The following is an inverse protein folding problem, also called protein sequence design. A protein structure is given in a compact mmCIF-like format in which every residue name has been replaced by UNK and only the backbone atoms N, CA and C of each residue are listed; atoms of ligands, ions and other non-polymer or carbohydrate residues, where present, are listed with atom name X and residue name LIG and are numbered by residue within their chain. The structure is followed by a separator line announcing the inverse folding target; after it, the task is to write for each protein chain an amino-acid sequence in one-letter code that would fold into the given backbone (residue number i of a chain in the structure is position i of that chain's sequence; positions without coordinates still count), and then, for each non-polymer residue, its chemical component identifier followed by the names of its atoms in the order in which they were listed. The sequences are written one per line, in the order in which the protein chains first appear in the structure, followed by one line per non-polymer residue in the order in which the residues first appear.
data_IF_165705518126
#
_entry.id   IF_165705518126
#
_cell.length_a   1.000
_cell.length_b   1.000
_cell.length_c   1.000
_cell.angle_alpha   90.00
_cell.angle_beta   90.00
_cell.angle_gamma   90.00
#
_symmetry.space_group_name_H-M   'P 1'
#
loop_
_entity.id
_entity.type
_entity.pdbx_description
1 polymer ?
#
# COMPACT_ATOMS: atom_id res chain seq x y z
N UNK A 1 -18.13 0.86 -23.42
CA UNK A 1 -19.50 0.48 -23.49
C UNK A 1 -19.83 -1.04 -23.92
N UNK A 2 -20.68 -0.79 -22.75
CA UNK A 2 -21.75 -2.15 -22.83
C UNK A 2 -22.33 -2.37 -22.04
N UNK A 3 -24.20 -1.94 -22.01
CA UNK A 3 -25.05 -2.20 -21.75
C UNK A 3 -25.72 -3.08 -21.92
N UNK A 4 -25.44 -4.20 -21.26
CA UNK A 4 -26.25 -4.98 -21.17
C UNK A 4 -27.50 -5.11 -20.12
N UNK A 5 -28.64 -4.82 -20.56
CA UNK A 5 -29.77 -5.67 -19.64
C UNK A 5 -29.85 -6.23 -19.22
N UNK A 6 -29.35 -6.71 -18.05
CA UNK A 6 -30.08 -7.59 -16.63
C UNK A 6 -31.10 -7.03 -15.97
N UNK A 7 -32.07 -7.57 -16.60
CA UNK A 7 -33.78 -7.45 -16.17
C UNK A 7 -34.12 -5.87 -15.59
N UNK A 8 -33.41 -5.04 -16.91
CA UNK A 8 -33.84 -3.71 -16.90
C UNK A 8 -32.90 -2.68 -15.79
N UNK A 9 -31.55 -3.51 -15.36
CA UNK A 9 -30.96 -2.75 -14.84
C UNK A 9 -29.52 -2.17 -15.63
N UNK A 10 -29.69 -1.32 -15.92
CA UNK A 10 -28.48 -0.58 -16.85
C UNK A 10 -26.74 -1.18 -15.87
N UNK A 11 -25.95 -1.97 -15.87
CA UNK A 11 -25.00 -2.26 -15.68
C UNK A 11 -23.71 -1.93 -16.24
N UNK A 12 -22.94 -0.42 -15.69
CA UNK A 12 -21.58 0.08 -16.28
C UNK A 12 -20.75 -1.02 -16.10
N UNK A 13 -20.23 -1.20 -17.43
CA UNK A 13 -18.88 -2.21 -17.64
C UNK A 13 -17.82 -1.01 -18.26
N UNK A 14 -17.12 -0.29 -17.46
CA UNK A 14 -16.17 0.79 -18.04
C UNK A 14 -15.08 -0.44 -19.00
N UNK A 15 -15.71 -1.08 -20.12
CA UNK A 15 -14.91 -1.83 -20.84
C UNK A 15 -14.44 -1.17 -21.83
N UNK A 16 -13.29 0.18 -22.34
CA UNK A 16 -13.10 1.10 -22.76
C UNK A 16 -12.84 0.83 -24.22
N UNK A 17 -12.70 -0.14 -24.85
CA UNK A 17 -12.19 -0.05 -26.30
C UNK A 17 -12.98 -0.84 -27.01
N UNK A 18 -13.95 -0.65 -28.05
CA UNK A 18 -14.05 -1.32 -29.04
C UNK A 18 -12.69 -1.41 -30.26
N UNK A 19 -12.16 -2.40 -30.51
CA UNK A 19 -10.91 -2.78 -31.17
C UNK A 19 -11.21 -1.87 -32.17
N UNK A 20 -11.61 -1.21 -32.97
CA UNK A 20 -11.91 -0.08 -34.03
C UNK A 20 -11.32 0.88 -33.72
N UNK A 21 -11.31 1.51 -31.87
CA UNK A 21 -10.46 2.57 -31.77
C UNK A 21 -9.09 2.44 -31.90
N UNK A 22 -8.52 1.16 -31.74
CA UNK A 22 -6.92 1.33 -32.01
C UNK A 22 -6.55 1.12 -33.55
N UNK A 23 -7.46 1.44 -34.03
CA UNK A 23 -6.67 1.37 -35.59
C UNK A 23 -6.68 2.09 -36.06
N UNK A 24 -7.90 3.53 -35.60
CA UNK A 24 -8.03 5.35 -35.53
C UNK A 24 -6.70 5.50 -34.61
N UNK A 25 -6.09 5.03 -33.37
CA UNK A 25 -5.55 5.74 -32.78
C UNK A 25 -4.05 4.66 -32.31
N UNK A 26 -3.16 4.64 -33.10
CA UNK A 26 -2.06 3.90 -32.45
C UNK A 26 -1.45 3.89 -31.44
N UNK A 27 -1.59 5.15 -31.12
CA UNK A 27 -0.43 5.73 -29.80
C UNK A 27 -1.20 5.36 -28.38
N UNK A 28 -2.80 4.99 -28.54
CA UNK A 28 -3.10 3.59 -27.39
C UNK A 28 -2.08 2.55 -27.23
N UNK A 29 -2.08 2.10 -28.44
CA UNK A 29 -1.04 0.78 -27.85
C UNK A 29 -0.20 0.85 -27.30
N UNK A 30 0.87 1.74 -27.74
CA UNK A 30 1.71 2.37 -26.47
C UNK A 30 1.05 2.61 -25.33
N UNK A 31 0.35 3.23 -25.21
CA UNK A 31 0.31 3.30 -23.09
C UNK A 31 -0.39 1.54 -22.82
N UNK A 32 -1.32 1.12 -23.64
CA UNK A 32 -1.16 -0.40 -22.90
C UNK A 32 -0.05 -1.17 -22.96
N UNK A 33 0.63 -1.02 -24.21
CA UNK A 33 1.93 -1.91 -23.60
C UNK A 33 2.75 -1.51 -22.52
N UNK A 34 3.16 0.17 -22.16
CA UNK A 34 3.61 0.60 -21.20
C UNK A 34 2.78 0.02 -19.90
N UNK A 35 1.67 -0.04 -20.02
CA UNK A 35 0.81 0.11 -18.52
C UNK A 35 1.32 -1.18 -18.10
N UNK A 36 1.15 -2.40 -19.12
CA UNK A 36 1.31 -3.74 -19.22
C UNK A 36 2.65 -3.71 -18.53
N UNK A 37 3.56 -3.33 -19.10
CA UNK A 37 5.18 -3.28 -18.83
C UNK A 37 5.36 -2.91 -17.13
N UNK A 38 4.47 -2.29 -16.80
CA UNK A 38 4.37 -1.38 -15.61
C UNK A 38 3.99 -2.54 -14.61
N UNK A 39 2.89 -3.44 -14.57
CA UNK A 39 2.19 -4.16 -14.45
C UNK A 39 3.04 -5.62 -13.64
N UNK A 40 3.88 -6.32 -15.11
CA UNK A 40 4.65 -7.45 -14.84
C UNK A 40 5.76 -7.36 -14.78
N UNK A 41 6.49 -5.65 -13.91
CA UNK A 41 7.67 -5.41 -13.35
C UNK A 41 7.32 -5.20 -12.10
N UNK A 42 6.19 -5.26 -11.72
CA UNK A 42 5.36 -4.67 -10.14
C UNK A 42 5.17 -6.02 -9.56
N UNK A 43 4.77 -7.03 -10.33
CA UNK A 43 4.52 -8.57 -9.47
C UNK A 43 5.52 -9.40 -8.77
N UNK A 44 6.56 -9.72 -9.56
CA UNK A 44 7.50 -10.12 -8.63
C UNK A 44 8.05 -9.49 -7.73
N UNK A 45 8.04 -7.57 -8.07
CA UNK A 45 8.35 -6.88 -6.48
C UNK A 45 6.93 -7.30 -5.23
N UNK A 46 6.09 -7.24 -5.39
CA UNK A 46 5.27 -7.44 -5.05
C UNK A 46 5.09 -8.91 -4.00
N UNK A 47 5.47 -10.19 -4.92
CA UNK A 47 5.35 -11.18 -4.18
C UNK A 47 6.32 -11.15 -3.32
N UNK A 48 7.62 -10.41 -3.35
CA UNK A 48 8.94 -10.26 -2.91
C UNK A 48 8.66 -9.39 -1.53
N UNK A 49 8.10 -8.59 -1.82
CA UNK A 49 7.60 -7.58 -0.46
C UNK A 49 6.48 -8.40 0.45
N UNK A 50 5.39 -9.19 0.03
CA UNK A 50 4.66 -10.22 0.74
C UNK A 50 5.45 -10.85 1.45
N UNK A 51 6.43 -11.61 0.86
CA UNK A 51 7.25 -12.36 1.58
C UNK A 51 7.90 -11.91 2.83
N UNK A 52 8.87 -10.58 2.15
CA UNK A 52 9.62 -9.72 3.31
C UNK A 52 8.81 -9.51 4.10
N UNK A 53 8.06 -8.84 3.87
CA UNK A 53 6.87 -8.18 5.11
C UNK A 53 6.81 -9.17 6.63
N UNK A 54 6.42 -10.79 5.78
CA UNK A 54 5.92 -11.94 6.39
C UNK A 54 7.48 -12.18 7.11
N UNK A 55 9.12 -11.97 6.72
CA UNK A 55 9.72 -12.20 7.52
C UNK A 55 10.45 -11.21 8.48
N UNK A 56 9.87 -9.85 8.29
CA UNK A 56 10.52 -8.65 9.37
C UNK A 56 9.60 -8.36 10.56
N UNK A 57 8.99 -9.29 10.96
CA UNK A 57 8.37 -9.44 12.38
C UNK A 57 9.67 -8.54 13.15
N UNK A 58 10.51 -8.47 13.42
CA UNK A 58 11.42 -7.63 14.07
C UNK A 58 11.77 -6.15 13.94
N UNK A 59 10.88 -5.70 12.82
CA UNK A 59 10.59 -3.97 11.75
C UNK A 59 9.18 -3.50 12.26
N UNK A 60 7.81 -4.66 12.33
CA UNK A 60 7.09 -3.89 12.26
C UNK A 60 5.97 -5.05 12.68
N UNK A 61 5.27 -4.49 13.60
CA UNK A 61 3.95 -5.55 14.12
C UNK A 61 3.42 -6.75 13.49
N UNK A 62 3.27 -7.66 14.37
CA UNK A 62 2.49 -8.69 13.79
C UNK A 62 0.87 -8.30 12.75
N UNK A 63 0.52 -7.32 14.03
CA UNK A 63 -0.72 -6.91 13.39
C UNK A 63 -0.51 -5.66 12.06
N UNK A 64 -0.05 -5.10 11.92
CA UNK A 64 0.52 -4.70 11.10
C UNK A 64 1.12 -4.89 10.10
N UNK A 65 1.47 -5.79 9.96
CA UNK A 65 2.03 -7.08 8.72
C UNK A 65 1.00 -7.66 8.33
N UNK A 66 0.35 -7.84 9.10
CA UNK A 66 -1.28 -9.00 8.11
C UNK A 66 -1.85 -7.83 7.61
N UNK A 67 -2.27 -6.58 8.43
CA UNK A 67 -3.36 -5.51 7.41
C UNK A 67 -2.59 -5.18 5.97
N UNK A 68 -1.54 -4.98 6.29
CA UNK A 68 0.02 -4.09 4.95
C UNK A 68 -0.24 -5.76 3.95
N UNK A 69 -0.37 -7.16 3.85
CA UNK A 69 -0.49 -8.20 3.68
C UNK A 69 -1.54 -7.97 2.61
N UNK A 70 -2.87 -8.24 3.46
CA UNK A 70 -4.13 -8.41 3.07
C UNK A 70 -4.30 -7.04 1.59
N UNK A 71 -3.87 -6.45 1.83
CA UNK A 71 -4.33 -4.81 1.17
C UNK A 71 -3.07 -4.88 -0.17
N UNK A 72 -1.88 -5.47 0.36
CA UNK A 72 -0.94 -5.79 -1.19
C UNK A 72 -1.61 -7.15 -1.95
N UNK A 73 -2.37 -7.93 -1.26
CA UNK A 73 -2.79 -9.21 -2.17
C UNK A 73 -3.94 -8.81 -2.66
N UNK A 74 -4.62 -7.65 -1.90
CA UNK A 74 -6.29 -7.49 -2.96
C UNK A 74 -5.61 -6.48 -4.05
N UNK A 75 -4.47 -5.59 -4.11
CA UNK A 75 -4.36 -4.79 -5.23
C UNK A 75 -3.33 -5.80 -6.04
N UNK A 76 -3.12 -6.71 -5.71
CA UNK A 76 -2.01 -8.37 -6.81
C UNK A 76 -3.54 -8.59 -7.50
N UNK A 77 -4.41 -8.74 -7.00
CA UNK A 77 -6.29 -9.38 -7.49
C UNK A 77 -6.11 -8.14 -8.30
N UNK A 78 -5.97 -6.79 -8.28
CA UNK A 78 -6.17 -5.63 -9.04
C UNK A 78 -5.56 -5.75 -10.42
N UNK A 79 -4.54 -5.98 -10.18
CA UNK A 79 -3.53 -5.88 -11.03
C UNK A 79 -3.38 -7.05 -12.24
N UNK A 80 -3.38 -8.20 -11.41
CA UNK A 80 -4.01 -9.89 -12.62
C UNK A 80 -5.02 -9.40 -13.25
N UNK A 81 -6.26 -9.00 -12.75
CA UNK A 81 -7.77 -8.60 -13.06
C UNK A 81 -7.11 -7.53 -14.30
N UNK A 82 -6.14 -6.45 -13.71
CA UNK A 82 -6.17 -5.34 -15.23
C UNK A 82 -5.60 -6.34 -16.08
N UNK A 83 -4.54 -7.28 -16.60
CA UNK A 83 -3.77 -8.26 -17.05
C UNK A 83 -4.95 -8.51 -17.93
N UNK A 84 -5.75 -9.67 -17.22
CA UNK A 84 -7.05 -10.10 -18.21
C UNK A 84 -8.16 -9.19 -18.89
N UNK A 85 -8.47 -7.54 -18.10
CA UNK A 85 -9.23 -6.83 -18.56
C UNK A 85 -8.14 -6.37 -20.07
N UNK A 86 -7.49 -6.16 -20.16
CA UNK A 86 -6.10 -5.74 -21.26
C UNK A 86 -6.27 -6.89 -22.21
N UNK A 87 -6.49 -8.20 -22.39
CA UNK A 87 -5.96 -9.29 -23.07
C UNK A 87 -7.55 -9.24 -23.51
N UNK A 88 -8.34 -9.03 -23.33
CA UNK A 88 -10.14 -8.75 -23.46
C UNK A 88 -9.70 -7.20 -24.14
N UNK A 89 -9.41 -6.24 -24.10
CA UNK A 89 -9.46 -4.90 -25.07
C UNK A 89 -8.64 -5.16 -26.04
N UNK A 90 -7.88 -5.85 -26.09
CA UNK A 90 -6.39 -6.02 -27.00
C UNK A 90 -7.32 -7.35 -28.69
N UNK A 91 -8.00 -7.99 -27.87
CA UNK A 91 -9.03 -8.94 -28.89
C UNK A 91 -7.98 -10.08 -28.99
N UNK A 92 -7.06 -10.22 -27.60
CA UNK A 92 -6.37 -11.37 -27.94
C UNK A 92 -7.18 -12.82 -27.41
N UNK A 93 -8.00 -12.18 -26.33
CA UNK A 93 -9.15 -13.36 -26.47
C UNK A 93 -10.47 -13.00 -27.13
N UNK A 94 -11.05 -13.68 -27.64
CA UNK A 94 -12.27 -13.34 -28.62
C UNK A 94 -13.35 -13.81 -28.06
N UNK A 95 -13.75 -12.34 -27.75
CA UNK A 95 -15.21 -11.88 -27.25
C UNK A 95 -16.43 -13.20 -27.63
N UNK A 96 -16.95 -13.42 -27.19
CA UNK A 96 -18.87 -14.13 -27.88
C UNK A 96 -19.50 -12.98 -27.86
N UNK A 97 -20.08 -12.71 -29.58
CA UNK A 97 -20.40 -11.77 -29.89
C UNK A 97 -22.18 -11.67 -29.11
N UNK A 98 -22.77 -12.44 -28.85
CA UNK A 98 -23.84 -12.32 -28.57
C UNK A 98 -24.38 -12.98 -27.24
N UNK A 99 -23.48 -12.89 -26.34
CA UNK A 99 -23.90 -13.03 -24.76
C UNK A 99 -23.09 -12.42 -24.19
N UNK A 100 -24.06 -11.82 -22.56
CA UNK A 100 -23.34 -11.24 -21.43
C UNK A 100 -21.99 -12.32 -21.37
N UNK A 101 -20.83 -11.38 -20.93
CA UNK A 101 -19.50 -12.40 -21.25
C UNK A 101 -18.88 -11.80 -19.30
N UNK A 102 -19.45 -12.65 -18.66
CA UNK A 102 -19.74 -13.02 -17.01
C UNK A 102 -17.94 -12.77 -16.27
N UNK A 103 -16.93 -13.33 -17.35
CA UNK A 103 -15.71 -13.30 -16.83
C UNK A 103 -15.10 -12.05 -16.97
N UNK A 104 -15.59 -11.23 -18.54
CA UNK A 104 -15.17 -9.55 -18.34
C UNK A 104 -15.80 -8.97 -16.98
N UNK A 105 -17.01 -8.90 -17.19
CA UNK A 105 -17.74 -8.28 -15.83
C UNK A 105 -16.95 -8.74 -14.67
N UNK A 106 -16.84 -10.13 -13.88
CA UNK A 106 -15.89 -10.11 -12.70
C UNK A 106 -14.91 -9.79 -12.75
N UNK A 107 -13.91 -9.99 -14.01
CA UNK A 107 -12.64 -9.51 -14.17
C UNK A 107 -12.63 -7.75 -13.76
N UNK A 108 -13.51 -6.86 -14.39
CA UNK A 108 -13.90 -5.66 -14.26
C UNK A 108 -14.29 -5.18 -13.02
N UNK A 109 -15.18 -6.01 -12.37
CA UNK A 109 -15.59 -5.80 -10.42
C UNK A 109 -14.51 -5.80 -9.60
N UNK A 110 -13.73 -7.17 -9.66
CA UNK A 110 -12.78 -8.20 -9.38
C UNK A 110 -11.80 -6.48 -8.99
N UNK A 111 -10.88 -6.36 -10.12
CA UNK A 111 -10.22 -4.94 -10.36
C UNK A 111 -10.81 -3.67 -9.80
N UNK A 112 -12.11 -2.98 -9.92
CA UNK A 112 -12.60 -2.06 -9.08
C UNK A 112 -12.28 -2.38 -7.57
N UNK A 113 -12.56 -3.52 -7.23
CA UNK A 113 -13.76 -3.66 -6.00
C UNK A 113 -11.79 -3.08 -5.21
N UNK A 114 -11.25 -4.15 -6.02
CA UNK A 114 -9.38 -4.33 -5.30
C UNK A 114 -8.75 -2.98 -4.70
N UNK A 115 -8.61 -2.17 -6.43
CA UNK A 115 -8.63 -0.71 -6.44
C UNK A 115 -8.94 -0.16 -5.37
N UNK A 116 -10.17 -0.03 -4.65
CA UNK A 116 -10.86 0.58 -3.48
C UNK A 116 -10.07 0.10 -2.15
N UNK A 117 -9.40 -0.64 -1.99
CA UNK A 117 -8.50 -1.80 -1.11
C UNK A 117 -7.67 0.08 -0.79
N UNK A 118 -7.31 0.29 -1.51
CA UNK A 118 -5.71 1.39 -1.66
C UNK A 118 -5.94 2.33 -0.24
N UNK A 119 -7.64 2.62 -1.01
CA UNK A 119 -8.31 4.02 -0.45
C UNK A 119 -8.25 3.59 1.71
N UNK A 120 -8.92 2.55 1.83
CA UNK A 120 -8.85 2.14 3.00
C UNK A 120 -7.38 1.29 3.50
N UNK A 121 -6.17 1.17 3.43
CA UNK A 121 -4.85 0.72 3.10
C UNK A 121 -4.62 1.65 4.49
N UNK A 122 -4.35 2.88 4.18
CA UNK A 122 -3.51 4.16 4.72
C UNK A 122 -4.43 4.04 6.64
N UNK A 123 -5.59 4.56 6.00
CA UNK A 123 -6.30 4.70 7.50
C UNK A 123 -6.54 3.32 7.96
N UNK A 124 -6.53 2.05 7.70
CA UNK A 124 -6.13 0.33 8.54
C UNK A 124 -4.89 0.42 9.55
N UNK A 125 -3.62 1.28 8.50
CA UNK A 125 -2.53 1.01 9.20
C UNK A 125 -2.70 2.19 10.70
N UNK A 126 -3.22 3.41 10.18
CA UNK A 126 -2.96 4.27 11.33
C UNK A 126 -3.68 3.77 12.65
N UNK A 127 -4.97 2.97 12.03
CA UNK A 127 -5.95 2.68 13.37
C UNK A 127 -5.01 1.43 14.17
N UNK A 128 -4.45 0.75 13.34
CA UNK A 128 -3.20 -0.05 14.26
C UNK A 128 -2.20 0.42 15.11
N UNK A 129 -1.50 1.28 14.48
CA UNK A 129 -0.87 2.18 14.86
C UNK A 129 -1.20 2.79 16.21
N UNK A 130 -2.36 3.31 16.03
CA UNK A 130 -3.38 4.25 17.02
C UNK A 130 -3.51 3.18 18.26
N UNK A 131 -3.90 2.09 18.02
CA UNK A 131 -4.15 1.36 18.74
C UNK A 131 -2.91 0.73 19.75
N UNK A 132 -1.85 0.34 19.04
CA UNK A 132 -0.52 -0.04 19.62
C UNK A 132 -0.01 1.41 20.39
N UNK A 133 -0.25 2.15 20.07
CA UNK A 133 0.51 3.35 20.85
C UNK A 133 -0.40 3.29 22.30
N UNK A 134 -2.18 3.50 21.99
CA UNK A 134 -2.93 3.02 22.83
C UNK A 134 -2.69 2.41 24.08
N UNK A 135 -2.13 0.74 24.12
CA UNK A 135 -2.14 -0.45 24.65
C UNK A 135 -0.71 -0.64 24.85
N UNK A 136 0.44 0.58 24.38
CA UNK A 136 1.54 0.32 24.77
C UNK A 136 1.74 -0.73 25.87
N UNK A 137 1.79 -0.88 26.87
CA UNK A 137 2.07 -1.38 27.99
C UNK A 137 1.48 -3.29 27.81
N UNK A 138 0.67 -3.60 27.14
CA UNK A 138 0.00 -4.90 27.24
C UNK A 138 -0.04 -5.59 25.54
N UNK A 139 0.59 -4.75 24.81
CA UNK A 139 0.16 -4.79 23.34
C UNK A 139 1.33 -6.29 22.76
N UNK A 140 2.53 -6.10 23.22
CA UNK A 140 3.67 -7.33 22.83
C UNK A 140 3.45 -8.30 23.83
N UNK A 141 2.44 -8.31 24.74
CA UNK A 141 2.39 -9.47 26.03
C UNK A 141 1.46 -10.29 25.54
N UNK A 142 0.52 -10.13 24.95
CA UNK A 142 -0.83 -10.86 24.69
C UNK A 142 -0.95 -10.40 22.94
N UNK A 143 -0.91 -11.46 22.09
CA UNK A 143 -0.98 -11.38 21.04
C UNK A 143 -1.81 -11.18 19.85
N UNK A 144 -2.63 -9.97 20.20
CA UNK A 144 -3.82 -9.09 20.00
C UNK A 144 -4.51 -9.75 18.27
N UNK A 145 -3.99 -10.48 18.08
CA UNK A 145 -4.57 -10.85 16.85
C UNK A 145 -6.20 -10.34 16.40
N UNK A 146 -7.07 -10.39 17.08
CA UNK A 146 -8.30 -10.19 16.84
C UNK A 146 -8.52 -8.39 15.99
N UNK A 147 -7.37 -7.63 16.74
CA UNK A 147 -7.30 -6.30 16.39
C UNK A 147 -7.17 -6.32 14.79
N UNK A 148 -6.19 -6.90 14.40
CA UNK A 148 -5.83 -7.19 12.68
C UNK A 148 -7.13 -7.99 11.87
N UNK A 149 -7.53 -8.55 12.61
CA UNK A 149 -8.95 -9.40 12.41
C UNK A 149 -9.86 -8.02 11.78
N UNK A 150 -10.29 -7.69 12.97
CA UNK A 150 -11.01 -6.36 13.18
C UNK A 150 -11.07 -5.34 12.31
N UNK A 151 -9.95 -4.67 12.03
CA UNK A 151 -9.22 -3.69 11.48
C UNK A 151 -9.77 -3.79 9.58
N UNK A 152 -9.15 -5.54 9.43
CA UNK A 152 -9.56 -5.97 8.14
C UNK A 152 -10.86 -6.30 7.98
N UNK A 153 -11.13 -6.94 8.57
CA UNK A 153 -12.96 -6.97 7.95
C UNK A 153 -13.81 -5.42 7.99
N UNK A 154 -13.58 -4.54 9.00
CA UNK A 154 -13.87 -3.16 8.33
C UNK A 154 -13.45 -2.48 7.12
N UNK A 155 -12.01 -3.23 6.88
CA UNK A 155 -11.63 -2.51 5.36
C UNK A 155 -12.33 -2.54 4.17
N UNK A 156 -12.27 -4.43 4.58
CA UNK A 156 -13.27 -5.29 3.69
C UNK A 156 -14.64 -4.30 3.23
N UNK A 157 -15.25 -4.48 4.21
CA UNK A 157 -16.88 -3.85 4.20
C UNK A 157 -17.01 -2.42 3.70
N UNK A 158 -15.66 -1.43 3.89
CA UNK A 158 -15.65 0.20 3.78
C UNK A 158 -15.27 -0.07 2.04
N UNK A 159 -13.99 -0.91 1.50
CA UNK A 159 -13.69 -1.30 -0.29
C UNK A 159 -14.88 -1.30 -0.79
N UNK A 160 -15.67 -2.76 -0.15
CA UNK A 160 -17.13 -3.22 -0.87
C UNK A 160 -18.38 -1.50 -1.04
N UNK A 161 -18.37 -1.25 0.06
CA UNK A 161 -18.92 0.14 0.10
C UNK A 161 -18.99 1.04 -0.68
N UNK A 162 -17.73 1.51 -0.98
CA UNK A 162 -16.88 2.29 -1.91
C UNK A 162 -17.20 1.48 -3.41
N UNK A 163 -16.74 0.42 -3.56
CA UNK A 163 -17.09 -0.35 -5.08
C UNK A 163 -18.74 0.33 -5.11
N UNK A 164 -19.42 -0.32 -4.29
CA UNK A 164 -20.79 0.00 -5.09
C UNK A 164 -21.07 1.66 -5.16
N UNK A 165 -20.74 2.35 -4.65
CA UNK A 165 -20.56 3.83 -4.41
C UNK A 165 -20.00 4.29 -6.14
N UNK A 166 -19.03 3.55 -6.08
CA UNK A 166 -18.27 3.91 -7.67
C UNK A 166 -19.57 3.56 -8.92
N UNK A 167 -19.50 2.11 -9.06
CA UNK A 167 -20.70 1.53 -9.48
C UNK A 167 -22.39 2.88 -10.06
N UNK A 168 -22.47 3.65 -8.71
CA UNK A 168 -23.88 4.45 -8.73
C UNK A 168 -22.85 5.50 -9.23
N UNK A 169 -21.29 6.20 -9.39
CA UNK A 169 -20.77 7.04 -9.58
C UNK A 169 -21.18 6.96 -11.39
N UNK A 170 -21.05 6.16 -11.68
CA UNK A 170 -20.81 5.89 -13.31
C UNK A 170 -22.54 5.95 -13.76
N UNK A 171 -23.52 6.16 -12.90
CA UNK A 171 -24.86 6.82 -13.51
C UNK A 171 -24.75 8.38 -13.44
N UNK A 172 -24.21 8.59 -12.64
CA UNK A 172 -24.68 10.56 -12.52
C UNK A 172 -23.30 10.88 -12.34
N UNK A 173 -23.16 11.84 -13.09
CA UNK A 173 -22.28 13.15 -12.49
C UNK A 173 -21.69 13.38 -11.06
N UNK A 174 -23.16 13.33 -10.60
CA UNK A 174 -23.34 14.17 -9.09
C UNK A 174 -22.72 13.26 -8.06
N UNK A 175 -22.71 11.48 -8.69
CA UNK A 175 -22.71 10.34 -7.53
C UNK A 175 -20.46 10.57 -8.02
N UNK A 176 -20.36 10.93 -9.13
CA UNK A 176 -19.06 10.87 -9.18
C UNK A 176 -17.92 12.04 -8.15
N UNK A 177 -18.81 13.21 -8.37
CA UNK A 177 -18.30 14.48 -7.55
C UNK A 177 -18.39 13.83 -5.84
N UNK A 178 -19.59 12.61 -5.44
CA UNK A 178 -19.50 12.80 -3.94
C UNK A 178 -18.44 11.48 -4.30
N UNK A 179 -18.17 10.86 -5.02
CA UNK A 179 -17.09 9.61 -4.89
C UNK A 179 -15.34 10.42 -4.98
N UNK A 180 -15.63 11.54 -5.73
CA UNK A 180 -13.96 12.28 -5.61
C UNK A 180 -13.86 12.86 -4.05
N UNK A 181 -15.09 13.36 -3.73
CA UNK A 181 -15.18 14.35 -2.23
C UNK A 181 -14.76 13.48 -1.08
N UNK A 182 -15.72 11.74 -1.37
CA UNK A 182 -15.33 10.80 -0.40
C UNK A 182 -13.88 10.63 -0.14
N UNK A 183 -13.38 10.39 -1.51
CA UNK A 183 -12.01 10.03 -1.12
C UNK A 183 -11.05 11.08 -0.83
N UNK A 184 -11.08 11.97 -1.29
CA UNK A 184 -10.43 13.24 -0.96
C UNK A 184 -9.99 13.62 0.86
N UNK A 185 -11.13 13.57 0.90
CA UNK A 185 -11.47 13.62 2.32
C UNK A 185 -10.58 12.70 3.21
N UNK A 186 -10.91 11.28 3.01
CA UNK A 186 -10.37 9.87 3.45
C UNK A 186 -9.03 10.25 3.41
N UNK A 187 -8.22 10.42 2.63
CA UNK A 187 -7.12 10.24 2.21
C UNK A 187 -6.51 11.75 3.44
N UNK A 188 -7.18 13.28 3.12
CA UNK A 188 -6.78 14.02 3.93
C UNK A 188 -6.52 13.67 5.32
N UNK A 189 -7.65 13.43 6.25
CA UNK A 189 -8.60 12.62 7.07
C UNK A 189 -7.67 11.81 8.00
N UNK A 190 -6.90 10.74 6.54
CA UNK A 190 -5.85 10.18 7.32
C UNK A 190 -4.66 10.61 7.50
N UNK A 191 -4.14 11.47 6.11
CA UNK A 191 -2.53 12.12 6.47
C UNK A 191 -2.90 13.39 7.75
N UNK A 192 -3.92 13.66 7.93
CA UNK A 192 -4.18 14.55 9.24
C UNK A 192 -3.75 13.69 10.46
N UNK A 193 -4.40 12.56 10.86
CA UNK A 193 -4.42 11.76 12.32
C UNK A 193 -3.07 10.96 12.15
N UNK A 194 -2.31 10.41 11.43
CA UNK A 194 -1.11 9.94 10.93
C UNK A 194 0.32 11.31 11.33
N UNK A 195 -0.02 12.30 11.58
CA UNK A 195 0.93 13.32 11.79
C UNK A 195 0.36 14.03 13.24
N UNK A 196 -0.98 13.93 13.46
CA UNK A 196 -1.29 14.27 15.20
C UNK A 196 -0.73 12.92 16.14
N UNK A 197 -1.25 11.26 15.23
CA UNK A 197 -0.48 10.30 16.29
C UNK A 197 1.06 10.16 16.54
N UNK A 198 1.76 10.59 15.03
CA UNK A 198 3.34 10.77 14.76
C UNK A 198 3.98 12.09 16.25
N UNK A 199 3.09 13.05 16.12
CA UNK A 199 3.31 14.17 17.34
C UNK A 199 3.18 13.78 18.50
N UNK A 200 1.69 12.94 18.69
CA UNK A 200 1.78 12.63 20.39
C UNK A 200 2.72 11.62 20.70
N UNK A 201 3.26 10.73 19.80
CA UNK A 201 4.12 9.51 20.30
C UNK A 201 5.57 10.30 20.26
N UNK A 202 6.09 11.42 19.85
CA UNK A 202 7.66 11.86 19.82
C UNK A 202 7.23 12.53 21.03
N UNK A 203 6.14 13.42 21.35
CA UNK A 203 5.96 14.57 22.79
C UNK A 203 6.15 13.39 23.80
N UNK A 204 5.42 12.42 23.86
CA UNK A 204 5.57 11.22 24.98
C UNK A 204 6.80 10.79 25.16
N UNK A 205 7.78 10.75 24.37
CA UNK A 205 8.78 10.57 24.20
C UNK A 205 10.32 11.27 24.60
N UNK A 206 10.06 12.84 24.53
CA UNK A 206 10.39 13.22 24.98
C UNK A 206 10.37 13.79 25.93
N UNK A 207 9.11 13.40 26.63
CA UNK A 207 8.85 13.74 28.41
C UNK A 207 9.09 12.75 29.04
N UNK A 208 9.55 11.14 28.39
CA UNK A 208 10.21 10.57 28.97
C UNK A 208 11.81 10.86 28.92
N UNK A 209 12.32 11.16 28.37
CA UNK A 209 13.56 11.59 27.99
C UNK A 209 14.07 12.64 28.69
N UNK A 210 13.36 13.69 28.88
CA UNK A 210 13.76 14.98 29.99
C UNK A 210 13.52 14.44 31.59
N UNK A 211 14.15 14.13 32.23
CA UNK A 211 13.96 13.61 33.38
C UNK A 211 13.43 14.44 34.68
N UNK A 212 12.36 15.29 34.19
CA UNK A 212 11.66 16.30 34.77
C UNK A 212 10.60 14.89 35.62
N UNK A 213 11.31 14.65 36.97
CA UNK A 213 10.35 13.66 37.33
C UNK A 213 8.41 13.74 37.54
N UNK A 214 8.21 14.24 36.60
CA UNK A 214 6.56 14.32 37.43
C UNK A 214 5.87 13.37 36.57
N UNK A 215 6.09 12.75 35.05
CA UNK A 215 5.61 11.51 34.35
C UNK A 215 5.42 10.72 35.62
N UNK A 216 3.84 10.41 36.09
CA UNK A 216 3.25 9.71 36.53
C UNK A 216 3.27 8.20 36.24
N UNK A 217 3.92 7.94 34.59
CA UNK A 217 4.31 6.55 34.34
C UNK A 217 5.18 5.87 34.93
N UNK A 218 5.01 4.55 35.39
CA UNK A 218 6.39 3.68 35.35
C UNK A 218 6.89 3.77 34.41
N UNK A 219 8.48 4.24 34.48
CA UNK A 219 9.35 4.22 33.16
C UNK A 219 9.86 2.55 33.81
N UNK A 220 10.00 2.16 32.70
CA UNK A 220 10.50 1.09 32.06
C UNK A 220 11.17 1.09 30.43
N UNK A 221 12.41 0.42 31.20
CA UNK A 221 13.17 0.34 29.65
C UNK A 221 12.76 -0.01 28.73
N UNK A 222 11.42 -0.79 28.74
CA UNK A 222 10.89 -1.80 27.86
C UNK A 222 9.99 -0.83 26.89
N UNK A 223 9.25 -0.11 27.73
CA UNK A 223 7.88 0.86 27.27
C UNK A 223 9.35 2.33 26.08
N UNK A 224 10.09 2.87 26.87
CA UNK A 224 11.21 3.68 26.28
C UNK A 224 11.50 2.59 24.78
N UNK A 225 12.16 1.49 24.71
CA UNK A 225 12.40 0.79 23.21
C UNK A 225 11.25 1.02 22.27
N UNK A 226 9.43 0.28 22.56
CA UNK A 226 9.04 0.07 22.42
C UNK A 226 8.68 1.61 21.08
N UNK A 227 8.57 2.83 22.17
CA UNK A 227 8.36 3.84 21.68
C UNK A 227 9.20 4.30 20.85
N UNK A 228 10.05 4.25 20.64
CA UNK A 228 11.44 4.52 19.78
C UNK A 228 10.91 3.84 18.61
N UNK A 229 10.44 2.87 18.44
CA UNK A 229 10.23 2.04 17.52
C UNK A 229 8.85 2.50 16.78
N UNK A 230 7.66 2.65 17.60
CA UNK A 230 6.51 3.53 17.13
C UNK A 230 6.84 4.65 16.32
N UNK A 231 7.43 5.55 16.95
CA UNK A 231 8.06 6.62 16.14
C UNK A 231 8.47 6.73 15.03
N UNK A 232 9.66 5.79 14.93
CA UNK A 232 10.22 5.37 13.46
C UNK A 232 9.25 4.92 12.31
N UNK A 233 8.59 3.91 13.08
CA UNK A 233 7.34 3.43 11.84
C UNK A 233 6.56 4.74 11.54
N UNK A 234 6.02 4.78 12.99
CA UNK A 234 5.14 6.34 12.64
C UNK A 234 6.01 7.60 11.61
N UNK A 235 6.96 7.97 11.42
CA UNK A 235 7.61 8.40 10.60
C UNK A 235 7.47 8.34 9.28
N UNK A 236 7.78 6.93 8.82
CA UNK A 236 7.97 6.11 7.66
C UNK A 236 6.50 6.42 7.06
N UNK A 237 5.47 6.06 7.94
CA UNK A 237 3.73 5.61 8.04
C UNK A 237 3.72 7.16 7.28
N UNK A 238 3.68 8.21 7.84
CA UNK A 238 3.82 9.71 7.60
C UNK A 238 4.06 9.93 6.26
N UNK A 239 5.65 9.55 5.82
CA UNK A 239 5.89 9.93 4.55
C UNK A 239 5.26 8.89 3.56
N UNK A 240 4.68 7.74 4.07
CA UNK A 240 4.08 6.92 2.61
C UNK A 240 2.50 7.76 2.85
N UNK A 241 1.87 8.08 3.57
CA UNK A 241 0.51 8.65 3.82
C UNK A 241 0.75 10.30 3.37
N UNK A 242 1.29 11.19 3.07
CA UNK A 242 1.65 12.19 2.32
C UNK A 242 1.65 12.14 1.19
N UNK A 243 3.02 11.45 0.59
CA UNK A 243 2.99 11.00 -0.85
C UNK A 243 1.64 10.05 -1.29
N UNK A 244 1.11 9.34 -0.60
CA UNK A 244 -0.29 8.88 -0.63
C UNK A 244 -1.22 9.70 -1.29
N UNK A 245 -1.39 10.45 -0.16
CA UNK A 245 -2.43 11.87 -0.71
C UNK A 245 -2.20 12.72 -2.02
N UNK A 246 -1.27 12.94 -2.14
CA UNK A 246 -0.31 13.64 -3.26
C UNK A 246 -0.99 12.52 -4.25
N UNK A 247 -0.57 11.43 -4.49
CA UNK A 247 -0.90 10.47 -5.37
C UNK A 247 -2.40 10.08 -5.50
N UNK A 248 -2.88 10.09 -4.85
CA UNK A 248 -4.54 9.58 -4.61
C UNK A 248 -5.34 11.24 -5.37
N UNK A 249 -4.70 12.72 -4.81
CA UNK A 249 -5.73 13.81 -5.51
C UNK A 249 -4.87 14.05 -6.95
N UNK A 250 -4.08 13.44 -7.80
CA UNK A 250 -3.68 13.11 -8.78
C UNK A 250 -4.40 12.48 -9.37
N UNK A 251 -4.48 10.98 -9.34
CA UNK A 251 -5.27 10.13 -9.36
C UNK A 251 -6.85 10.34 -9.55
N UNK A 252 -7.79 11.17 -8.44
CA UNK A 252 -8.94 10.94 -8.16
C UNK A 252 -8.99 12.44 -9.07
N UNK A 253 -8.14 13.22 -9.65
CA UNK A 253 -8.28 14.90 -10.95
C UNK A 253 -8.55 13.95 -12.12
N UNK A 254 -7.15 13.01 -12.46
CA UNK A 254 -7.28 12.57 -13.99
C UNK A 254 -8.83 11.69 -14.17
N UNK A 255 -9.21 10.58 -13.45
CA UNK A 255 -10.46 10.28 -13.27
C UNK A 255 -11.66 10.58 -13.19
N UNK A 256 -12.00 11.72 -12.28
CA UNK A 256 -12.97 12.62 -12.21
C UNK A 256 -13.44 13.01 -13.53
N UNK A 257 -12.07 13.96 -14.24
CA UNK A 257 -11.82 14.87 -15.21
C UNK A 257 -12.45 14.21 -16.69
N UNK A 258 -12.18 12.60 -16.61
CA UNK A 258 -12.44 12.19 -17.83
C UNK A 258 -14.07 11.54 -17.76
N UNK A 259 -14.28 11.22 -16.53
CA UNK A 259 -16.17 11.37 -15.96
C UNK A 259 -16.98 12.28 -16.30
N UNK A 260 -16.50 13.65 -15.72
CA UNK A 260 -17.17 14.60 -15.90
C UNK A 260 -17.09 15.66 -16.90
N UNK A 261 -16.13 15.58 -17.67
CA UNK A 261 -16.41 16.89 -18.55
C UNK A 261 -16.24 16.30 -19.95
N UNK A 262 -15.69 14.84 -20.21
CA UNK A 262 -16.30 13.92 -21.39
C UNK A 262 -16.61 13.11 -21.46
N UNK A 263 -17.68 12.66 -22.48
CA UNK A 263 -18.74 11.75 -22.93
C UNK A 263 -17.92 10.34 -23.07
N UNK A 264 -18.60 9.15 -22.75
CA UNK A 264 -18.14 8.14 -22.94
C UNK A 264 -17.20 7.78 -24.41
N UNK A 265 -17.71 8.40 -25.35
CA UNK A 265 -17.31 8.38 -26.80
C UNK A 265 -15.80 9.11 -27.36
N UNK A 266 -15.85 10.04 -26.26
CA UNK A 266 -14.56 11.12 -26.75
C UNK A 266 -13.29 10.71 -26.36
N UNK A 267 -12.86 10.82 -27.52
CA UNK A 267 -10.98 10.02 -27.46
C UNK A 267 -10.07 10.67 -26.45
N UNK A 268 -10.74 12.31 -25.81
CA UNK A 268 -10.07 13.20 -24.68
C UNK A 268 -10.24 12.04 -23.43
N UNK A 269 -11.55 11.67 -23.30
CA UNK A 269 -11.65 10.89 -21.59
C UNK A 269 -11.11 9.70 -21.98
N UNK A 270 -11.12 8.96 -23.10
CA UNK A 270 -10.61 7.49 -23.20
C UNK A 270 -8.73 8.05 -23.05
N UNK A 271 -7.93 8.99 -23.48
CA UNK A 271 -6.81 9.16 -23.20
C UNK A 271 -6.76 9.40 -21.83
N UNK A 272 -7.05 10.51 -20.77
CA UNK A 272 -7.15 10.56 -19.54
C UNK A 272 -6.95 9.04 -18.62
N UNK A 273 -8.43 8.45 -19.26
CA UNK A 273 -8.29 6.69 -18.37
C UNK A 273 -7.20 6.30 -18.74
N UNK A 274 -6.73 6.37 -20.13
CA UNK A 274 -5.45 5.76 -20.38
C UNK A 274 -4.25 5.89 -19.41
N UNK A 275 -3.86 7.30 -19.46
CA UNK A 275 -3.37 8.02 -18.59
C UNK A 275 -3.03 7.71 -17.07
N UNK A 276 -4.70 7.81 -16.55
CA UNK A 276 -4.71 6.97 -15.42
C UNK A 276 -4.20 6.04 -14.70
N UNK A 277 -4.08 4.82 -15.75
CA UNK A 277 -4.22 3.66 -15.30
C UNK A 277 -2.28 3.64 -15.45
N UNK A 278 -1.85 3.96 -16.48
CA UNK A 278 -0.33 4.19 -16.36
C UNK A 278 0.20 4.96 -15.52
N UNK A 279 -0.39 5.85 -15.14
CA UNK A 279 -0.17 6.47 -13.63
C UNK A 279 0.07 5.57 -12.70
N UNK A 280 -1.20 5.08 -12.64
CA UNK A 280 -1.17 3.92 -11.38
C UNK A 280 -0.37 2.70 -11.30
N UNK A 281 -0.19 2.40 -12.56
CA UNK A 281 0.71 0.90 -12.87
C UNK A 281 2.19 1.71 -12.41
N UNK A 282 2.51 2.41 -12.86
CA UNK A 282 4.01 3.42 -13.22
C UNK A 282 4.26 3.42 -11.54
N UNK A 283 3.32 4.16 -10.68
CA UNK A 283 3.48 4.53 -9.68
C UNK A 283 3.56 3.55 -8.37
N UNK A 284 2.70 2.27 -8.59
CA UNK A 284 2.34 0.83 -8.04
C UNK A 284 3.70 0.50 -7.99
N UNK A 285 4.48 0.27 -9.26
CA UNK A 285 5.64 -0.52 -9.44
C UNK A 285 6.76 0.03 -8.41
N UNK A 286 6.78 1.55 -9.19
CA UNK A 286 8.00 2.27 -8.42
C UNK A 286 8.05 2.51 -6.89
N UNK A 287 6.57 2.20 -6.02
CA UNK A 287 6.33 2.02 -4.83
C UNK A 287 6.95 0.97 -4.33
N UNK A 288 6.44 -0.17 -5.38
CA UNK A 288 6.93 -1.56 -4.74
C UNK A 288 8.68 -1.98 -4.99
N UNK A 289 9.18 -1.66 -5.52
CA UNK A 289 10.51 -1.45 -5.89
C UNK A 289 11.36 -0.08 -4.63
N UNK A 290 10.74 0.47 -4.44
CA UNK A 290 11.07 1.63 -3.49
C UNK A 290 10.79 1.14 -1.87
N UNK A 291 9.83 0.19 -1.52
CA UNK A 291 9.71 -0.33 -0.61
C UNK A 291 10.09 -1.27 0.03
N UNK A 292 10.90 -2.24 -1.28
CA UNK A 292 11.96 -3.23 -1.27
C UNK A 292 13.53 -2.56 -0.76
N UNK A 293 13.62 -1.42 -1.36
CA UNK A 293 14.92 -1.30 -1.35
C UNK A 293 15.18 -0.68 0.39
N UNK A 294 14.19 0.22 0.74
CA UNK A 294 14.00 0.65 1.85
C UNK A 294 13.99 -0.35 3.26
N UNK A 295 13.42 -1.37 3.09
CA UNK A 295 13.46 -2.45 4.07
C UNK A 295 15.36 -2.83 4.12
N UNK A 296 15.77 -2.49 2.78
CA UNK A 296 17.09 -3.40 2.62
C UNK A 296 17.30 -5.09 2.89
N UNK A 297 16.66 -5.52 2.62
CA UNK A 297 16.28 -6.70 2.30
C UNK A 297 16.51 -7.13 0.66
N UNK A 298 16.03 -6.19 -0.11
CA UNK A 298 16.61 -6.02 -1.76
C UNK A 298 17.82 -5.86 -1.24
N UNK A 299 19.22 -5.21 -1.09
CA UNK A 299 20.18 -5.01 -0.88
C UNK A 299 21.05 -6.29 -0.16
N UNK A 300 20.53 -7.17 0.73
CA UNK A 300 20.85 -8.87 1.35
C UNK A 300 20.31 -9.83 0.16
N UNK A 301 19.20 -9.59 -0.51
CA UNK A 301 18.90 -10.42 -1.57
C UNK A 301 19.95 -10.62 -2.93
N UNK A 302 19.74 -8.73 -3.43
CA UNK A 302 21.00 -9.03 -4.60
C UNK A 302 22.64 -9.21 -3.83
N UNK A 303 23.15 -9.19 -3.02
CA UNK A 303 24.20 -9.58 -2.09
C UNK A 303 24.08 -11.05 -2.09
N UNK A 304 22.92 -11.68 -1.87
CA UNK A 304 23.34 -13.66 -2.05
C UNK A 304 23.28 -13.67 -3.29
N UNK A 305 22.27 -13.45 -3.89
CA UNK A 305 22.26 -13.99 -5.12
C UNK A 305 23.18 -13.19 -6.38
N UNK A 306 24.31 -12.08 -6.25
CA UNK A 306 25.16 -12.05 -6.46
C UNK A 306 26.54 -12.69 -6.15
N UNK A 307 26.67 -13.42 -5.28
CA UNK A 307 27.90 -13.93 -3.97
C UNK A 307 27.29 -15.59 -4.94
N UNK A 308 25.98 -15.90 -5.25
CA UNK A 308 25.54 -17.29 -5.82
C UNK A 308 26.24 -17.31 -7.53
N UNK A 309 25.85 -16.05 -7.75
CA UNK A 309 26.16 -16.24 -9.74
C UNK A 309 27.61 -15.75 -9.69
N UNK A 310 28.05 -15.47 -9.13
CA UNK A 310 29.72 -14.89 -8.70
C UNK A 310 30.58 -16.28 -8.14
N UNK A 311 30.33 -17.71 -8.32
CA UNK A 311 30.96 -18.66 -8.16
C UNK A 311 32.38 -18.42 -8.04
N UNK A 312 32.72 -18.59 -6.50
CA UNK A 312 34.16 -18.24 -5.68
C UNK A 312 35.40 -17.81 -6.30
N UNK A 313 35.00 -16.40 -7.23
CA UNK A 313 35.87 -15.41 -6.75
C UNK A 313 36.14 -15.05 -5.11
N UNK A 314 36.91 -16.36 -4.60
CA UNK A 314 37.71 -16.32 -3.32
C UNK A 314 38.38 -15.03 -3.08
N UNK A 315 37.58 -13.74 -2.71
CA UNK A 315 38.00 -12.63 -2.79
C UNK A 315 38.26 -13.08 -1.10
N UNK A 316 40.09 -13.22 -0.67
CA UNK A 316 40.13 -13.16 0.20
C UNK A 316 40.10 -11.62 0.96
N UNK A 317 38.72 -11.21 1.26
CA UNK A 317 38.54 -9.59 2.01
C UNK A 317 39.15 -10.48 3.11
N UNK A 318 40.19 -10.36 3.69
CA UNK A 318 40.53 -10.72 4.98
C UNK A 318 39.66 -9.81 5.70
N UNK A 319 38.06 -9.96 6.35
CA UNK A 319 37.16 -9.42 6.45
C UNK A 319 37.99 -9.29 8.44
N UNK A 320 38.91 -8.15 8.69
CA UNK A 320 39.02 -7.60 9.44
C UNK A 320 38.06 -7.46 10.39
N UNK A 321 37.22 -8.75 10.91
CA UNK A 321 36.45 -8.81 12.04
C UNK A 321 36.84 -8.04 13.51
N UNK A 322 37.56 -6.97 13.11
CA UNK A 322 37.34 -6.01 14.11
C UNK A 322 36.13 -4.97 14.00
N UNK A 323 35.03 -5.88 14.01
CA UNK A 323 33.94 -5.41 15.29
C UNK A 323 34.53 -5.61 16.55
N UNK A 324 35.17 -5.29 16.59
CA UNK A 324 35.17 -4.76 18.18
C UNK A 324 34.19 -5.06 18.99
N UNK A 325 34.61 -6.38 19.73
CA UNK A 325 34.68 -6.99 21.12
C UNK A 325 34.46 -6.09 22.24
N UNK A 326 35.10 -5.01 21.67
CA UNK A 326 35.18 -3.76 22.78
C UNK A 326 34.06 -2.66 22.86
N UNK A 327 33.47 -3.03 22.14
CA UNK A 327 32.04 -2.04 21.57
C UNK A 327 30.79 -2.79 22.83
N UNK A 328 30.61 -4.09 22.44
CA UNK A 328 29.58 -4.85 23.13
C UNK A 328 30.35 -4.97 24.30
N UNK A 329 31.35 -4.90 24.78
CA UNK A 329 32.01 -5.04 26.69
C UNK A 329 32.24 -3.85 26.90
N UNK A 330 32.47 -3.07 26.24
CA UNK A 330 32.38 -1.57 26.76
C UNK A 330 30.54 -1.16 27.25
N UNK A 331 29.95 -1.57 26.46
CA UNK A 331 28.61 -1.57 27.15
C UNK A 331 28.11 -2.51 28.63
N UNK A 332 28.11 -3.84 28.14
CA UNK A 332 28.01 -4.56 29.60
C UNK A 332 28.94 -3.77 30.91
N UNK A 333 30.14 -3.50 30.56
CA UNK A 333 30.66 -2.88 31.73
C UNK A 333 30.76 -1.85 32.11
N UNK A 334 29.43 -0.82 31.42
CA UNK A 334 28.97 0.59 31.76
C UNK A 334 27.59 0.25 32.82
N UNK A 335 27.05 -0.82 31.88
CA UNK A 335 25.84 -1.27 32.92
C UNK A 335 25.99 -2.19 34.18
N UNK A 336 27.09 -2.72 34.32
CA UNK A 336 27.76 -3.44 35.49
C UNK A 336 28.17 -2.14 36.20
N UNK A 337 29.00 -1.24 35.94
CA UNK A 337 29.34 -0.17 36.83
C UNK A 337 28.17 0.58 37.76
N UNK A 338 27.45 0.62 37.08
CA UNK A 338 25.86 1.43 37.11
C UNK A 338 25.01 0.42 38.50
N UNK A 339 25.13 -0.81 37.84
CA UNK A 339 24.70 -1.80 38.24
C UNK A 339 25.35 -2.25 40.05
N UNK A 340 26.74 -2.03 40.17
CA UNK A 340 27.67 -1.82 41.47
C UNK A 340 27.39 -0.74 42.24
N UNK A 341 27.41 0.21 41.51
CA UNK A 341 27.43 1.55 42.05
C UNK A 341 25.70 1.67 43.10
N UNK A 342 24.72 0.62 43.26
CA UNK A 342 23.24 0.86 43.49
C UNK A 342 22.91 -0.34 44.38
N UNK A 343 23.55 -1.12 44.53
CA UNK A 343 23.59 -2.36 45.38
C UNK A 343 24.80 -1.53 46.77
N UNK A 344 23.69 -1.75 47.75
CA UNK A 344 24.37 -1.29 49.38
C UNK A 344 25.60 -2.42 49.79
#
# INVERSE_FOLDING_TARGET
MLVTPLNGLTLFVPVIFPGETFEIYPSFRIFYATELGFILISLPGVFLLIRVLGRSVRLFHRNLIKIMQMHLIAVTVSEASRILAVLYETRIIKRPEDKFDIVVFVTVAARFASMCSLLTMIPAMITERSFASHFISDYEKLPRCWISFLINAIAIVLFISFYILSMLACMSPFFIMVVVLVAVLIMTLSSVTIIMVYRKDVAILSDLTNKTGVSTVTYTLSLKFQLEENVRVNRLLMFLSMGYSVWGFIGCGLNGSAFMFFDATDPLGHLLYALFNNYAALSFAALVWWLLWMIGDLRRLLRSHFAFCCGDLKINVERSSVISKESVHRIDDHFNQLYSAWTP
#
